data_IF_804043125030
#
_entry.id   IF_804043125030
#
_cell.length_a   1.000
_cell.length_b   1.000
_cell.length_c   1.000
_cell.angle_alpha   90.00
_cell.angle_beta   90.00
_cell.angle_gamma   90.00
#
_symmetry.space_group_name_H-M   'P 1'
#
loop_
_entity.id
_entity.type
_entity.pdbx_description
1 polymer ?
#
# COMPACT_ATOMS: atom_id res chain seq x y z
N UNK A 1 21.13 -0.22 9.28
CA UNK A 1 20.23 0.13 8.90
C UNK A 1 19.83 -0.07 7.60
N UNK A 2 18.32 -0.68 6.66
CA UNK A 2 18.38 -0.51 5.72
C UNK A 2 17.27 0.78 5.69
N UNK A 3 17.07 2.46 5.17
CA UNK A 3 16.56 3.01 4.67
C UNK A 3 16.67 2.92 3.97
N UNK A 4 14.83 2.98 2.69
CA UNK A 4 14.82 2.41 1.83
C UNK A 4 13.51 3.76 1.80
N UNK A 5 13.42 4.87 1.22
CA UNK A 5 12.09 5.07 1.26
C UNK A 5 10.91 5.16 0.34
N UNK A 6 11.36 4.53 -0.92
CA UNK A 6 10.67 4.02 -1.96
C UNK A 6 10.55 2.32 -2.14
N UNK A 7 11.45 1.25 -1.13
CA UNK A 7 11.70 0.00 -1.71
C UNK A 7 11.75 -0.82 -0.50
N UNK A 8 10.37 -1.68 -0.52
CA UNK A 8 10.41 -2.58 0.35
C UNK A 8 11.52 -3.70 0.36
N UNK A 9 11.74 -4.56 1.26
CA UNK A 9 12.77 -6.09 1.59
C UNK A 9 11.48 -7.03 1.53
N UNK A 10 11.10 -7.98 1.05
CA UNK A 10 10.91 -9.17 1.18
C UNK A 10 11.49 -10.21 1.65
N UNK A 11 11.72 -11.19 2.60
CA UNK A 11 11.76 -12.55 2.31
C UNK A 11 11.19 -13.76 1.91
N UNK A 12 11.82 -13.82 0.94
CA UNK A 12 10.81 -15.08 0.13
C UNK A 12 11.52 -16.20 -0.19
N UNK A 13 12.22 -16.77 0.91
CA UNK A 13 12.75 -18.39 1.18
C UNK A 13 11.70 -19.03 1.67
N UNK A 14 10.46 -18.48 2.38
CA UNK A 14 9.51 -19.67 2.61
C UNK A 14 8.27 -20.04 1.32
N UNK A 15 8.60 -19.03 0.02
CA UNK A 15 7.52 -19.03 -0.78
C UNK A 15 8.07 -20.03 -1.21
N UNK A 16 6.84 -21.59 -2.10
CA UNK A 16 6.93 -22.27 -2.67
C UNK A 16 6.76 -21.57 -4.42
N UNK A 17 6.55 -20.74 -4.37
CA UNK A 17 6.38 -19.58 -5.63
C UNK A 17 6.29 -18.46 -5.77
N UNK A 18 7.81 -17.89 -5.48
CA UNK A 18 8.29 -16.41 -5.47
C UNK A 18 7.35 -15.60 -6.51
N UNK A 19 7.36 -14.31 -6.23
CA UNK A 19 6.55 -13.80 -7.16
C UNK A 19 7.58 -13.19 -8.08
N UNK A 20 7.35 -13.18 -9.22
CA UNK A 20 8.11 -12.29 -10.66
C UNK A 20 8.84 -10.90 -10.98
N UNK A 21 9.12 -10.67 -11.28
CA UNK A 21 9.40 -9.28 -11.87
C UNK A 21 8.33 -8.66 -12.48
N UNK A 22 7.32 -7.51 -12.20
CA UNK A 22 6.61 -7.08 -12.92
C UNK A 22 5.22 -7.24 -12.14
N UNK A 23 5.27 -8.84 -10.97
CA UNK A 23 4.03 -9.15 -10.03
C UNK A 23 3.37 -7.95 -9.18
N UNK A 24 2.12 -7.50 -9.53
CA UNK A 24 1.26 -6.74 -8.69
C UNK A 24 1.45 -7.54 -7.13
N UNK A 25 2.01 -6.84 -6.05
CA UNK A 25 1.57 -7.40 -4.39
C UNK A 25 0.32 -6.54 -3.73
N UNK A 26 -0.50 -6.92 -2.66
CA UNK A 26 -1.05 -6.08 -1.49
C UNK A 26 -0.90 -6.41 -0.37
N UNK A 27 -0.14 -4.87 0.48
CA UNK A 27 0.55 -4.62 1.33
C UNK A 27 -0.30 -4.42 2.23
N UNK A 28 -0.20 -5.16 3.35
CA UNK A 28 -1.46 -4.20 4.66
C UNK A 28 -0.71 -3.40 5.81
N UNK A 29 -0.95 -2.30 5.70
CA UNK A 29 -0.68 -1.76 6.19
C UNK A 29 -0.48 -1.84 7.56
N UNK A 30 0.51 -1.79 8.82
CA UNK A 30 0.71 -1.63 10.17
C UNK A 30 -0.32 -1.02 10.88
N UNK A 31 -0.23 0.20 10.78
CA UNK A 31 -1.01 1.38 11.36
C UNK A 31 -1.76 2.01 10.36
N UNK A 32 -2.98 1.81 10.21
CA UNK A 32 -3.46 2.31 8.81
C UNK A 32 -3.86 4.28 9.27
N UNK A 33 -3.58 4.57 10.44
CA UNK A 33 -4.17 6.41 10.56
C UNK A 33 -2.73 6.83 9.83
N UNK A 34 -1.46 6.51 9.80
CA UNK A 34 -0.44 7.29 9.30
C UNK A 34 0.08 6.61 7.92
N UNK A 35 -0.89 5.15 7.11
CA UNK A 35 -0.91 5.28 6.13
C UNK A 35 -1.64 5.92 5.04
N UNK A 36 -3.15 6.51 5.63
CA UNK A 36 -4.01 6.93 4.98
C UNK A 36 -3.48 8.36 4.79
N UNK A 37 -3.04 9.36 5.75
CA UNK A 37 -2.35 10.36 6.06
C UNK A 37 -1.01 10.33 4.69
N UNK A 38 -0.67 9.71 4.30
CA UNK A 38 0.73 9.72 3.36
C UNK A 38 -0.21 9.77 1.68
N UNK A 39 -1.05 10.14 1.61
CA UNK A 39 -2.27 9.53 0.47
C UNK A 39 -3.10 11.03 0.22
N UNK A 40 -3.24 11.29 -1.23
CA UNK A 40 -4.05 12.36 -1.11
C UNK A 40 -5.43 11.50 -1.44
N UNK A 41 -5.90 10.53 -2.14
CA UNK A 41 -6.55 9.60 -2.53
C UNK A 41 -6.61 8.03 -2.13
N UNK A 42 -7.67 7.40 -2.20
CA UNK A 42 -8.00 6.22 -1.80
C UNK A 42 -8.86 5.43 -3.28
N UNK A 43 -8.14 4.35 -3.75
CA UNK A 43 -8.88 3.54 -4.58
C UNK A 43 -10.05 2.81 -4.20
N UNK A 44 -11.38 2.82 -4.50
CA UNK A 44 -12.16 2.10 -3.68
C UNK A 44 -12.29 0.86 -4.75
N UNK A 45 -12.00 -0.26 -4.22
CA UNK A 45 -12.40 -1.48 -5.19
C UNK A 45 -13.50 -2.45 -4.24
N UNK A 46 -14.19 -3.25 -6.03
CA UNK A 46 -15.01 -4.42 -5.26
C UNK A 46 -14.50 -5.06 -6.54
N UNK A 47 -14.11 -6.73 -5.71
CA UNK A 47 -13.22 -7.28 -6.41
C UNK A 47 -11.94 -7.64 -7.15
N UNK A 48 -12.27 -7.66 -8.46
CA UNK A 48 -10.90 -7.00 -9.50
C UNK A 48 -11.30 -5.34 -10.16
N UNK A 49 -12.51 -4.86 -9.39
CA UNK A 49 -12.93 -3.77 -10.99
C UNK A 49 -12.70 -2.96 -9.28
N UNK A 50 -12.17 -1.40 -9.69
CA UNK A 50 -12.07 0.10 -9.54
C UNK A 50 -13.62 0.63 -9.31
N UNK A 51 -14.16 0.94 -8.29
CA UNK A 51 -15.15 1.44 -8.33
C UNK A 51 -15.81 2.93 -7.96
N UNK A 52 -14.75 3.73 -7.88
CA UNK A 52 -14.29 4.89 -7.25
C UNK A 52 -12.85 5.37 -7.25
N UNK A 53 -12.68 6.73 -6.63
CA UNK A 53 -11.52 7.03 -6.37
C UNK A 53 -12.09 8.14 -5.29
N UNK A 54 -11.70 8.06 -4.17
CA UNK A 54 -12.11 9.13 -2.97
C UNK A 54 -11.23 9.75 -2.59
N UNK A 55 -11.26 11.15 -2.52
CA UNK A 55 -10.38 12.04 -1.77
C UNK A 55 -10.32 12.21 -0.25
N UNK A 56 -8.88 12.16 0.18
CA UNK A 56 -8.64 11.70 1.79
C UNK A 56 -8.86 13.73 2.35
N UNK A 57 -9.78 13.75 2.04
CA UNK A 57 -10.53 15.10 2.59
C UNK A 57 -9.46 15.87 3.72
N UNK A 58 -8.91 15.46 4.74
CA UNK A 58 -8.72 15.89 5.60
C UNK A 58 -7.12 15.28 5.85
N UNK A 59 -6.32 14.95 4.53
CA UNK A 59 -4.88 14.57 4.37
C UNK A 59 -4.09 16.05 5.43
N UNK A 60 -3.10 15.89 6.07
CA UNK A 60 -2.07 16.99 6.81
C UNK A 60 -3.37 17.44 8.04
N UNK A 61 -4.50 17.39 7.93
CA UNK A 61 -5.34 17.90 9.13
C UNK A 61 -5.45 16.91 10.76
N UNK A 62 -3.70 17.62 11.44
CA UNK A 62 -3.04 16.76 12.38
C UNK A 62 -4.05 17.99 13.30
N UNK A 63 -4.36 17.01 14.83
CA UNK A 63 -4.91 17.40 16.19
C UNK A 63 -3.49 17.24 17.32
#
# INVERSE_FOLDING_TARGET
>A
HKMAEEHGFLDLSGCETPPGVGDIMRVVPNHVCVAVNMFDQLVAVRGNDIVDVLPVAARGRLV
#
